data_IF_354030271174
#
_entry.id   IF_354030271174
#
_cell.length_a   1.000
_cell.length_b   1.000
_cell.length_c   1.000
_cell.angle_alpha   90.00
_cell.angle_beta   90.00
_cell.angle_gamma   90.00
#
_symmetry.space_group_name_H-M   'P 1'
#
loop_
_entity.id
_entity.type
_entity.pdbx_description
1 polymer ?
#
# COMPACT_ATOMS: atom_id res chain seq x y z
N UNK A 1 15.72 -1.30 -0.88
CA UNK A 1 16.13 -1.90 0.57
C UNK A 1 17.11 -1.03 0.99
N UNK A 2 16.29 -0.15 2.00
CA UNK A 2 17.13 0.89 2.56
C UNK A 2 17.94 0.65 3.54
N UNK A 3 19.01 0.58 3.78
CA UNK A 3 20.02 0.12 4.40
C UNK A 3 19.87 1.20 5.77
N UNK A 4 18.80 0.91 7.22
CA UNK A 4 18.51 1.65 8.26
C UNK A 4 19.72 1.91 8.68
N UNK A 5 20.91 1.10 8.99
CA UNK A 5 21.96 1.85 9.26
C UNK A 5 23.17 3.25 8.76
N UNK A 6 22.15 3.46 7.48
CA UNK A 6 22.84 4.71 6.65
C UNK A 6 21.74 5.65 7.17
N UNK A 7 20.34 5.58 7.05
CA UNK A 7 19.50 6.55 8.04
C UNK A 7 19.98 6.69 8.94
N UNK A 8 20.51 6.14 9.92
CA UNK A 8 20.61 6.24 11.19
C UNK A 8 22.23 6.97 11.40
N UNK A 9 23.07 6.76 10.44
CA UNK A 9 24.66 7.33 10.69
C UNK A 9 24.33 8.86 10.26
N UNK A 10 23.31 8.82 9.41
CA UNK A 10 22.73 10.52 8.44
C UNK A 10 22.07 11.26 9.92
N UNK A 11 21.54 10.70 10.60
CA UNK A 11 20.74 11.92 11.84
C UNK A 11 21.45 11.45 13.23
N UNK A 12 22.35 10.40 12.91
CA UNK A 12 23.34 10.77 14.21
C UNK A 12 24.65 12.25 13.79
N UNK A 13 25.05 12.27 12.87
CA UNK A 13 25.89 13.39 12.44
C UNK A 13 24.78 14.98 12.28
N UNK A 14 23.66 14.83 12.35
CA UNK A 14 22.92 15.99 11.96
C UNK A 14 22.92 16.29 14.02
N UNK A 15 22.18 15.46 14.54
CA UNK A 15 22.55 15.61 15.86
C UNK A 15 24.02 16.77 16.41
N UNK A 16 24.88 16.32 15.87
CA UNK A 16 26.21 16.73 16.19
C UNK A 16 26.51 18.17 15.66
N UNK A 17 25.48 18.72 14.73
CA UNK A 17 26.04 20.09 14.55
C UNK A 17 25.44 20.74 15.03
N UNK A 18 24.22 20.68 15.98
CA UNK A 18 23.30 21.44 16.85
C UNK A 18 23.71 21.76 17.69
N UNK A 19 25.26 21.44 18.23
CA UNK A 19 25.60 21.62 19.36
C UNK A 19 27.09 22.68 19.68
N UNK A 20 26.73 23.75 18.82
CA UNK A 20 27.79 25.24 19.20
C UNK A 20 26.79 26.20 19.50
N UNK A 21 25.54 26.56 20.45
CA UNK A 21 25.15 27.15 21.21
C UNK A 21 24.72 26.50 22.33
N UNK A 22 25.87 26.45 23.49
CA UNK A 22 25.48 26.29 24.74
C UNK A 22 23.97 25.44 25.14
N UNK A 23 24.85 24.62 26.11
CA UNK A 23 24.07 23.66 26.88
C UNK A 23 23.06 22.29 26.14
N UNK A 24 23.55 21.26 26.24
CA UNK A 24 23.79 19.88 27.01
C UNK A 24 24.32 18.80 26.26
N UNK A 25 25.38 18.01 27.10
CA UNK A 25 26.44 16.73 26.51
C UNK A 25 25.90 15.86 27.06
N UNK A 26 24.51 15.11 25.99
CA UNK A 26 23.93 14.25 26.04
C UNK A 26 25.60 13.05 25.51
N UNK A 27 26.05 12.36 26.87
CA UNK A 27 26.76 10.95 26.79
C UNK A 27 26.38 10.26 25.72
N UNK A 28 27.64 10.04 25.18
CA UNK A 28 27.37 8.86 23.84
C UNK A 28 26.81 7.45 24.22
N UNK A 29 27.28 6.98 26.16
CA UNK A 29 26.38 5.96 26.68
C UNK A 29 24.71 5.77 26.67
N UNK A 30 24.29 7.38 26.99
CA UNK A 30 22.86 7.24 26.49
C UNK A 30 22.41 7.12 25.70
N UNK A 31 22.87 7.33 23.94
CA UNK A 31 22.37 7.41 22.92
C UNK A 31 22.32 5.54 22.39
N UNK A 32 23.12 5.12 22.75
CA UNK A 32 23.37 3.56 22.37
C UNK A 32 21.88 2.73 23.38
N UNK A 33 21.87 3.61 24.53
CA UNK A 33 20.37 2.82 25.61
C UNK A 33 19.26 3.21 24.87
N UNK A 34 19.22 4.57 24.19
CA UNK A 34 17.99 4.65 23.66
C UNK A 34 17.67 4.19 22.22
N UNK A 35 19.06 3.90 21.36
CA UNK A 35 18.83 3.54 20.01
C UNK A 35 18.53 1.55 20.47
N UNK A 36 19.24 0.98 22.15
CA UNK A 36 18.47 -0.17 22.19
C UNK A 36 17.44 -0.46 22.39
N UNK A 37 16.44 0.46 23.54
CA UNK A 37 15.28 0.76 23.77
C UNK A 37 14.41 0.93 22.11
N UNK A 38 15.02 1.55 21.41
CA UNK A 38 14.33 2.05 19.98
C UNK A 38 14.39 0.32 19.44
N UNK A 39 15.21 -0.49 19.15
CA UNK A 39 15.51 -1.58 18.76
C UNK A 39 14.58 -2.88 19.25
N UNK A 40 14.71 -2.82 20.43
CA UNK A 40 14.13 -3.84 21.54
C UNK A 40 12.09 -3.87 21.14
N UNK A 41 11.64 -2.84 20.85
CA UNK A 41 10.03 -2.50 20.17
C UNK A 41 9.98 -3.35 18.73
N UNK A 42 10.74 -4.30 18.50
CA UNK A 42 10.53 -5.06 17.37
C UNK A 42 9.52 -6.00 18.06
N UNK A 43 8.05 -5.20 17.64
CA UNK A 43 6.81 -6.34 17.90
C UNK A 43 7.11 -7.64 16.97
N UNK A 44 7.05 -8.43 18.05
CA UNK A 44 7.09 -10.06 16.72
C UNK A 44 5.99 -10.06 15.57
N UNK A 45 6.87 -10.02 14.59
CA UNK A 45 5.33 -9.98 13.36
C UNK A 45 4.88 -11.10 13.24
N UNK A 46 4.16 -11.18 13.43
CA UNK A 46 3.25 -12.35 12.96
C UNK A 46 2.73 -12.54 11.24
N UNK A 47 3.65 -12.07 10.76
CA UNK A 47 3.59 -12.30 9.15
C UNK A 47 2.60 -13.35 8.68
N UNK A 48 1.78 -13.46 8.15
CA UNK A 48 1.46 -14.65 7.14
C UNK A 48 2.38 -14.18 5.85
N UNK A 49 2.27 -14.72 4.74
CA UNK A 49 2.80 -14.67 3.94
C UNK A 49 2.03 -13.72 3.11
N UNK A 50 3.33 -12.65 2.18
CA UNK A 50 2.48 -11.86 1.32
C UNK A 50 0.87 -11.85 0.64
N UNK A 51 0.68 -13.24 0.03
CA UNK A 51 -0.17 -13.31 -0.82
C UNK A 51 -1.29 -14.18 -0.05
N UNK A 52 -1.52 -14.23 1.69
CA UNK A 52 -2.16 -14.47 2.60
C UNK A 52 -2.75 -12.87 3.17
N UNK A 53 -1.81 -12.08 2.79
CA UNK A 53 -2.21 -10.61 3.88
C UNK A 53 -3.51 -10.03 3.07
N UNK A 54 -4.59 -9.50 3.86
CA UNK A 54 -5.69 -8.79 3.62
C UNK A 54 -5.24 -7.38 4.05
N UNK A 55 -5.72 -6.29 2.85
CA UNK A 55 -5.46 -4.88 3.18
C UNK A 55 -7.00 -4.16 3.17
N UNK A 56 -7.19 -3.62 3.99
CA UNK A 56 -8.57 -2.37 3.88
C UNK A 56 -8.54 -1.14 3.74
N UNK A 57 -9.33 -0.62 2.74
CA UNK A 57 -9.27 0.93 2.85
C UNK A 57 -9.08 1.83 3.89
N UNK A 58 -8.36 2.35 3.78
CA UNK A 58 -8.28 3.21 5.04
C UNK A 58 -9.65 4.24 4.99
N UNK A 59 -10.38 4.88 4.44
CA UNK A 59 -11.56 5.32 4.79
C UNK A 59 -13.02 4.99 5.23
N UNK A 60 -12.46 3.63 5.38
CA UNK A 60 -13.35 2.25 5.91
C UNK A 60 -13.48 1.03 4.99
N UNK A 61 -13.57 0.04 5.77
CA UNK A 61 -13.56 -1.55 5.47
C UNK A 61 -14.73 -1.86 4.04
N UNK A 62 -14.59 -0.93 3.65
CA UNK A 62 -15.63 -1.27 2.51
C UNK A 62 -15.03 -1.88 1.31
N UNK A 63 -13.88 -1.50 0.39
CA UNK A 63 -13.01 -2.47 -0.34
C UNK A 63 -11.78 -3.07 0.64
N UNK A 64 -11.22 -3.62 0.17
CA UNK A 64 -9.98 -4.54 0.32
C UNK A 64 -9.29 -4.76 -0.79
N UNK A 65 -7.65 -4.82 -0.68
CA UNK A 65 -6.62 -5.44 -1.60
C UNK A 65 -5.63 -6.87 -1.38
N UNK A 66 -5.43 -7.48 -1.94
CA UNK A 66 -4.80 -8.80 -1.78
C UNK A 66 -3.87 -8.75 -2.62
N UNK A 67 -2.66 -9.44 -2.45
CA UNK A 67 -1.70 -9.88 -3.57
C UNK A 67 -2.37 -11.51 -3.59
N UNK A 68 -2.75 -12.04 -4.79
CA UNK A 68 -2.98 -13.37 -5.00
C UNK A 68 -2.25 -14.48 -4.75
N UNK A 69 -0.81 -14.05 -5.84
CA UNK A 69 0.28 -15.00 -5.94
C UNK A 69 1.56 -14.03 -6.28
N UNK A 70 2.68 -15.11 -6.08
CA UNK A 70 4.05 -14.45 -6.42
C UNK A 70 4.43 -13.34 -5.29
N UNK A 71 5.86 -13.07 -4.84
CA UNK A 71 6.74 -12.27 -4.35
C UNK A 71 7.27 -10.92 -5.39
N UNK A 72 7.67 -11.04 -6.04
CA UNK A 72 8.11 -10.18 -7.15
C UNK A 72 7.42 -9.81 -8.41
N UNK A 73 5.95 -10.68 -8.17
CA UNK A 73 5.33 -10.29 -9.56
C UNK A 73 4.42 -11.40 -9.63
N UNK A 74 3.00 -11.10 -9.66
CA UNK A 74 1.81 -11.90 -9.57
C UNK A 74 0.68 -11.15 -10.12
N UNK A 75 -0.33 -11.82 -9.47
CA UNK A 75 -1.99 -11.26 -9.42
C UNK A 75 -2.45 -10.75 -8.16
N UNK A 76 -2.84 -9.66 -8.39
CA UNK A 76 -3.80 -8.52 -7.31
C UNK A 76 -5.38 -8.93 -7.87
N UNK A 77 -5.84 -8.66 -6.55
CA UNK A 77 -7.56 -8.35 -6.37
C UNK A 77 -7.93 -7.51 -5.06
N UNK A 78 -9.16 -6.13 -5.74
CA UNK A 78 -9.73 -5.02 -5.56
C UNK A 78 -10.85 -5.48 -5.46
N UNK A 79 -11.43 -5.59 -4.07
CA UNK A 79 -12.91 -5.95 -3.74
C UNK A 79 -13.43 -5.14 -2.97
N UNK A 80 -14.30 -4.85 -3.91
CA UNK A 80 -15.63 -3.51 -2.83
C UNK A 80 -17.26 -4.74 -2.35
N UNK A 81 -17.16 -4.24 -0.70
CA UNK A 81 -18.67 -4.72 0.03
C UNK A 81 -18.90 -3.42 -0.01
N UNK A 82 -20.19 -4.20 0.16
CA UNK A 82 -21.70 -2.69 0.12
C UNK A 82 -22.61 -3.62 0.88
N UNK A 83 -22.67 -2.74 1.63
CA UNK A 83 -24.08 -3.95 2.89
C UNK A 83 -23.62 -4.86 3.51
N UNK A 84 -22.53 -5.16 4.05
CA UNK A 84 -21.51 -6.61 4.00
C UNK A 84 -21.53 -7.50 3.32
N UNK A 85 -22.03 -7.08 1.74
CA UNK A 85 -22.08 -8.37 0.71
C UNK A 85 -21.08 -7.64 -0.21
N UNK A 86 -20.42 -8.56 -0.81
CA UNK A 86 -18.83 -8.53 -2.13
C UNK A 86 -19.78 -8.20 -3.02
N UNK A 87 -19.19 -6.84 -3.75
CA UNK A 87 -20.36 -5.85 -4.69
C UNK A 87 -19.59 -6.09 -5.60
N UNK A 88 -18.34 -5.76 -6.21
CA UNK A 88 -17.76 -6.20 -7.37
C UNK A 88 -16.11 -6.53 -6.61
N UNK A 89 -15.17 -7.39 -7.74
CA UNK A 89 -14.10 -7.36 -7.79
C UNK A 89 -13.11 -7.02 -9.22
N UNK A 90 -11.57 -6.52 -8.83
CA UNK A 90 -11.08 -5.92 -10.16
C UNK A 90 -10.08 -6.82 -9.84
N UNK A 91 -9.70 -7.76 -11.15
CA UNK A 91 -8.31 -8.23 -10.71
C UNK A 91 -7.14 -7.86 -11.43
N UNK A 92 -5.60 -7.52 -11.12
CA UNK A 92 -4.72 -6.92 -11.80
C UNK A 92 -3.25 -8.24 -12.29
N UNK A 93 -2.65 -7.51 -12.71
CA UNK A 93 -0.62 -7.93 -12.15
C UNK A 93 0.06 -7.15 -11.72
N UNK A 94 0.52 -7.52 -10.71
CA UNK A 94 1.80 -6.16 -10.67
C UNK A 94 3.14 -6.80 -10.48
N UNK A 95 4.49 -6.32 -10.40
CA UNK A 95 5.57 -6.27 -10.62
C UNK A 95 6.44 -5.58 -10.16
N UNK A 96 7.54 -5.35 -9.78
CA UNK A 96 8.83 -4.86 -9.58
C UNK A 96 9.79 -4.83 -10.54
N UNK A 97 10.74 -4.02 -10.61
CA UNK A 97 11.16 -3.77 -12.06
C UNK A 97 12.85 -4.09 -10.96
N UNK A 98 13.48 -5.06 -11.53
CA UNK A 98 14.09 -5.62 -10.92
C UNK A 98 15.63 -4.43 -10.98
N UNK A 99 15.93 -3.75 -9.50
CA UNK A 99 17.13 -2.70 -9.67
C UNK A 99 16.49 -1.78 -9.69
N UNK A 100 15.50 -1.14 -9.34
CA UNK A 100 14.47 0.28 -8.78
C UNK A 100 13.31 -0.61 -7.98
N UNK A 101 13.22 0.41 -6.75
CA UNK A 101 12.19 0.04 -5.65
C UNK A 101 10.94 0.56 -6.32
N UNK A 102 10.55 0.54 -7.36
CA UNK A 102 9.30 1.23 -8.30
C UNK A 102 8.26 -0.36 -8.53
N UNK A 103 7.38 -0.67 -7.75
CA UNK A 103 7.00 -1.72 -7.94
C UNK A 103 5.31 -1.35 -8.69
N UNK A 104 4.64 -2.04 -9.61
CA UNK A 104 3.62 -0.99 -10.30
C UNK A 104 2.43 -2.41 -10.34
N UNK A 105 0.83 -2.11 -10.72
CA UNK A 105 0.26 -3.00 -10.34
C UNK A 105 -0.23 -2.04 -12.52
N UNK A 106 -1.31 -3.38 -12.69
CA UNK A 106 -1.59 -3.27 -14.32
C UNK A 106 -3.04 -3.56 -14.17
N UNK A 107 -3.73 -2.69 -14.32
CA UNK A 107 -5.61 -3.32 -14.12
C UNK A 107 -6.08 -3.36 -15.48
N UNK A 108 -7.20 -3.50 -15.82
CA UNK A 108 -7.81 -3.79 -17.18
C UNK A 108 -9.02 -3.01 -17.52
N UNK A 109 -9.14 -2.13 -18.12
CA UNK A 109 -10.35 -1.66 -18.25
C UNK A 109 -11.26 -1.80 -19.04
N UNK A 110 -12.08 -1.62 -19.46
CA UNK A 110 -13.70 -2.06 -20.24
C UNK A 110 -13.17 -2.14 -21.26
N UNK A 111 -12.32 -1.26 -21.97
CA UNK A 111 -12.25 -0.86 -23.38
C UNK A 111 -10.47 -2.61 -23.59
N UNK A 112 -10.45 -2.64 -22.62
CA UNK A 112 -9.41 -4.35 -22.89
C UNK A 112 -8.18 -3.82 -23.16
N UNK A 113 -7.72 -1.83 -22.69
CA UNK A 113 -6.55 -1.18 -22.42
C UNK A 113 -5.89 -1.74 -21.20
N UNK A 114 -4.66 -1.71 -20.50
CA UNK A 114 -4.15 -1.87 -19.25
C UNK A 114 -4.15 -0.25 -18.92
N UNK A 115 -4.20 -0.04 -17.56
CA UNK A 115 -3.52 1.37 -17.00
C UNK A 115 -2.45 0.50 -15.77
N UNK A 116 -1.30 1.43 -16.02
CA UNK A 116 -0.41 1.14 -14.94
C UNK A 116 -0.32 2.10 -14.05
N UNK A 117 -0.07 1.69 -12.78
CA UNK A 117 -0.07 2.71 -11.56
C UNK A 117 0.99 2.21 -10.65
N UNK A 118 1.76 2.79 -10.47
CA UNK A 118 3.03 2.67 -9.30
C UNK A 118 2.16 2.86 -7.80
N UNK A 119 2.24 1.76 -7.07
CA UNK A 119 2.81 1.28 -5.27
C UNK A 119 3.44 1.51 -4.83
N UNK A 120 3.60 2.18 -3.54
CA UNK A 120 4.54 1.69 -2.01
C UNK A 120 4.12 0.95 -1.01
N UNK A 121 5.06 0.12 -0.29
CA UNK A 121 4.52 -0.34 0.42
C UNK A 121 5.29 0.49 1.83
N UNK A 122 4.56 0.94 2.73
CA UNK A 122 4.81 1.73 4.11
C UNK A 122 4.52 1.36 5.07
N UNK A 123 5.61 1.08 6.24
CA UNK A 123 4.97 0.87 8.13
C UNK A 123 5.54 1.63 8.53
N UNK A 124 4.48 2.39 9.01
CA UNK A 124 4.94 3.19 10.79
C UNK A 124 5.92 2.73 11.64
N UNK A 125 5.76 3.39 12.44
CA UNK A 125 6.82 2.88 14.21
C UNK A 125 5.96 2.28 14.73
N UNK A 126 4.43 2.20 14.77
CA UNK A 126 4.54 0.84 15.87
C UNK A 126 3.78 0.11 15.10
N UNK A 127 4.29 0.10 13.47
CA UNK A 127 3.97 -1.46 12.74
C UNK A 127 3.26 -1.70 12.05
N UNK A 128 2.06 -0.80 11.93
CA UNK A 128 1.03 -0.52 10.93
C UNK A 128 2.15 -0.59 9.51
N UNK A 129 0.95 -1.46 8.62
CA UNK A 129 1.70 -1.50 7.52
C UNK A 129 0.69 -1.38 5.95
N UNK A 130 1.03 -0.66 4.84
CA UNK A 130 0.03 0.32 4.35
C UNK A 130 0.65 -0.22 2.93
N UNK A 131 -0.66 0.01 1.53
CA UNK A 131 -0.09 0.02 0.44
C UNK A 131 -0.75 1.04 -0.29
N UNK A 132 0.04 2.24 -0.25
CA UNK A 132 -0.33 3.16 -1.29
C UNK A 132 -0.51 3.29 -2.63
N UNK A 133 -1.17 3.33 -3.36
CA UNK A 133 -1.46 3.61 -4.87
C UNK A 133 -0.92 5.30 -5.37
N UNK A 134 -0.41 5.95 -5.93
CA UNK A 134 0.06 7.54 -6.28
C UNK A 134 -1.10 7.71 -7.03
N UNK A 135 -1.41 7.28 -8.49
CA UNK A 135 -3.03 7.77 -8.91
C UNK A 135 -3.75 7.03 -9.38
N UNK A 136 -4.06 5.65 -8.62
CA UNK A 136 -4.86 4.94 -9.43
C UNK A 136 -6.45 5.05 -9.34
N UNK A 137 -6.91 6.19 -8.72
CA UNK A 137 -8.47 6.35 -8.56
C UNK A 137 -8.59 7.56 -9.67
N UNK A 138 -7.52 8.67 -9.54
CA UNK A 138 -7.67 9.81 -10.39
C UNK A 138 -7.61 8.92 -11.99
N UNK A 139 -6.63 8.02 -12.42
CA UNK A 139 -6.15 7.24 -13.61
C UNK A 139 -6.95 6.88 -14.08
N UNK A 140 -7.82 5.83 -13.11
CA UNK A 140 -8.81 5.01 -13.63
C UNK A 140 -10.40 5.88 -13.76
N UNK A 141 -10.86 7.01 -12.84
CA UNK A 141 -11.60 7.76 -13.15
C UNK A 141 -11.57 7.91 -14.20
N UNK A 142 -10.48 9.16 -14.94
CA UNK A 142 -9.94 9.89 -16.19
C UNK A 142 -10.30 9.16 -17.06
N UNK A 143 -10.11 7.92 -17.02
CA UNK A 143 -10.59 7.26 -17.64
C UNK A 143 -11.80 6.57 -18.54
N UNK A 144 -12.73 6.70 -17.42
CA UNK A 144 -14.01 6.00 -17.01
C UNK A 144 -14.69 7.65 -17.91
N UNK A 145 -14.23 9.11 -17.84
CA UNK A 145 -14.64 9.92 -18.28
C UNK A 145 -14.49 10.12 -19.37
N UNK A 146 -13.41 9.85 -20.28
CA UNK A 146 -12.66 10.01 -21.49
C UNK A 146 -13.64 9.26 -22.12
N UNK A 147 -13.73 7.69 -21.75
CA UNK A 147 -13.99 7.00 -22.66
C UNK A 147 -15.69 7.06 -23.44
N UNK A 148 -15.88 6.89 -25.22
CA UNK A 148 -17.03 6.78 -25.48
C UNK A 148 -17.89 5.40 -24.66
N UNK A 149 -18.84 5.37 -23.74
CA UNK A 149 -19.38 4.43 -23.27
C UNK A 149 -19.00 4.15 -21.79
N UNK A 150 -18.04 4.56 -21.31
CA UNK A 150 -17.73 4.69 -19.41
C UNK A 150 -16.52 3.54 -19.38
N UNK A 151 -15.38 3.58 -19.86
CA UNK A 151 -14.58 2.58 -20.08
C UNK A 151 -13.40 2.62 -18.82
N UNK A 152 -14.70 2.55 -17.41
CA UNK A 152 -14.08 2.67 -16.57
C UNK A 152 -13.00 1.34 -16.40
N UNK A 153 -12.81 0.53 -14.73
CA UNK A 153 -12.45 -0.64 -14.59
C UNK A 153 -13.15 -1.97 -15.18
N UNK A 154 -12.31 -2.98 -15.58
CA UNK A 154 -13.23 -4.07 -15.77
C UNK A 154 -13.08 -5.01 -14.66
N UNK A 155 -14.06 -4.55 -13.58
CA UNK A 155 -14.81 -5.71 -13.14
C UNK A 155 -15.75 -6.84 -13.21
N UNK A 156 -16.05 -7.82 -12.31
CA UNK A 156 -16.64 -8.46 -12.28
C UNK A 156 -17.67 -8.14 -11.08
N UNK A 157 -19.02 -8.30 -10.97
CA UNK A 157 -20.42 -7.85 -10.58
C UNK A 157 -20.47 -9.51 -9.31
N UNK A 158 -20.93 -9.30 -8.74
CA UNK A 158 -21.06 -10.09 -7.84
C UNK A 158 -22.01 -10.28 -6.76
N UNK A 159 -22.89 -11.22 -6.26
CA UNK A 159 -23.47 -11.04 -5.73
C UNK A 159 -24.62 -10.62 -6.07
N UNK A 160 -25.43 -10.41 -7.23
CA UNK A 160 -26.77 -9.98 -8.16
C UNK A 160 -26.40 -8.01 -8.15
N UNK A 161 -25.23 -7.22 -7.40
CA UNK A 161 -24.80 -6.04 -7.69
C UNK A 161 -25.03 -5.37 -9.00
N UNK A 162 -26.24 -4.37 -8.91
CA UNK A 162 -25.81 -4.00 -10.08
C UNK A 162 -25.75 -2.54 -10.25
N UNK A 163 -24.51 -1.51 -11.09
CA UNK A 163 -24.57 -0.22 -10.46
C UNK A 163 -25.54 0.70 -11.28
N UNK A 164 -25.42 1.26 -10.37
CA UNK A 164 -26.64 2.53 -10.82
C UNK A 164 -25.47 3.60 -11.46
N UNK A 165 -26.26 4.62 -11.93
CA UNK A 165 -25.06 5.69 -13.22
C UNK A 165 -24.21 6.24 -12.25
N UNK A 166 -24.47 6.59 -10.75
CA UNK A 166 -24.26 7.54 -9.93
C UNK A 166 -23.02 6.53 -9.39
N UNK A 167 -22.82 4.98 -10.05
CA UNK A 167 -21.67 4.20 -9.06
C UNK A 167 -20.18 4.17 -9.63
N UNK A 168 -19.77 5.00 -8.94
CA UNK A 168 -17.97 4.97 -9.51
C UNK A 168 -16.93 3.33 -8.89
N UNK A 169 -17.23 2.68 -9.84
CA UNK A 169 -16.64 1.23 -9.35
C UNK A 169 -14.70 1.35 -9.14
N UNK A 170 -14.39 2.13 -8.56
CA UNK A 170 -12.84 2.25 -8.61
C UNK A 170 -12.10 2.11 -7.11
N UNK A 171 -11.40 1.43 -6.81
CA UNK A 171 -10.22 1.10 -6.10
C UNK A 171 -9.84 2.93 -5.40
N UNK A 172 -9.57 2.30 -4.10
CA UNK A 172 -8.83 3.51 -3.07
C UNK A 172 -7.67 3.91 -3.10
N UNK A 173 -7.25 5.17 -2.71
CA UNK A 173 -5.19 4.34 -3.12
C UNK A 173 -4.65 4.13 -2.01
N UNK A 174 -5.62 3.70 -0.69
CA UNK A 174 -4.37 3.79 0.53
C UNK A 174 -5.04 2.49 0.81
N UNK A 175 -4.33 1.82 0.94
CA UNK A 175 -5.30 0.43 2.22
C UNK A 175 -4.35 0.32 3.76
N UNK A 176 -4.70 0.03 4.40
CA UNK A 176 -3.92 -0.74 5.93
C UNK A 176 -3.88 -2.12 5.81
N UNK A 177 -3.20 -2.89 6.34
CA UNK A 177 -3.16 -4.33 6.75
C UNK A 177 -4.55 -4.64 7.65
N UNK A 178 -5.10 -5.58 7.48
CA UNK A 178 -6.16 -5.43 8.54
C UNK A 178 -6.06 -7.23 9.10
N UNK A 179 -5.82 -8.34 8.03
CA UNK A 179 -5.88 -9.42 8.56
C UNK A 179 -4.78 -10.51 7.79
N UNK A 180 -4.85 -11.88 8.36
CA UNK A 180 -4.26 -12.87 7.55
C UNK A 180 -5.56 -13.60 6.76
N UNK A 181 -5.72 -13.96 5.67
CA UNK A 181 -6.60 -14.98 5.18
C UNK A 181 -6.09 -16.14 6.27
N UNK A 182 -7.46 -16.48 6.60
CA UNK A 182 -7.05 -18.02 6.87
C UNK A 182 -7.53 -19.31 6.07
#
# INVERSE_FOLDING_TARGET
MIDLRRLLVLLAMSATILATEGRAQVTIDEEEEIISALLDKTVPVEKCPINQQVYSALDGEYQKFQFLTGTAGGTVQFSEYRNGKLAWTAAGEFGCSNGVVICGIDLTVKAGEAISVGYEEFRTLDGEQYIVFSHLRETAFRRELNGVGGEGLKVELKNGFKPTADDVLIPVNVYRYSNCKK
#
